data_IF_154986735608
#
_entry.id   IF_154986735608
#
_cell.length_a   1.000
_cell.length_b   1.000
_cell.length_c   1.000
_cell.angle_alpha   90.00
_cell.angle_beta   90.00
_cell.angle_gamma   90.00
#
_symmetry.space_group_name_H-M   'P 1'
#
loop_
_entity.id
_entity.type
_entity.pdbx_description
1 polymer ?
#
# COMPACT_ATOMS: atom_id res chain seq x y z
N UNK A 1 -14.76 -30.76 -10.65
CA UNK A 1 -15.30 -29.01 -11.17
C UNK A 1 -16.33 -28.45 -10.73
N UNK A 2 -16.36 -27.17 -10.22
CA UNK A 2 -17.90 -26.52 -10.17
C UNK A 2 -18.53 -26.57 -11.06
N UNK A 3 -19.81 -26.98 -11.14
CA UNK A 3 -20.76 -26.79 -11.84
C UNK A 3 -20.95 -25.62 -12.79
N UNK A 4 -20.95 -24.56 -11.97
CA UNK A 4 -21.43 -23.74 -12.40
C UNK A 4 -20.37 -22.78 -13.59
N UNK A 5 -19.12 -23.03 -13.63
CA UNK A 5 -18.07 -22.89 -14.67
C UNK A 5 -18.83 -23.72 -15.63
N UNK A 6 -19.30 -24.75 -15.87
CA UNK A 6 -19.40 -25.69 -17.26
C UNK A 6 -21.10 -24.98 -17.68
N UNK A 7 -22.09 -24.62 -16.90
CA UNK A 7 -23.49 -23.80 -17.01
C UNK A 7 -23.53 -22.26 -17.27
N UNK A 8 -22.86 -21.67 -16.90
CA UNK A 8 -22.50 -20.31 -16.91
C UNK A 8 -22.48 -19.94 -18.47
N UNK A 9 -23.72 -18.93 -19.40
CA UNK A 9 -23.00 -18.50 -20.45
C UNK A 9 -22.63 -17.41 -20.42
N UNK A 10 -21.85 -16.36 -19.26
CA UNK A 10 -20.80 -15.53 -19.19
C UNK A 10 -20.26 -15.43 -18.33
N UNK A 11 -18.89 -15.17 -18.95
CA UNK A 11 -17.51 -14.98 -17.74
C UNK A 11 -17.11 -13.66 -17.37
N UNK A 12 -16.66 -13.16 -16.27
CA UNK A 12 -16.29 -11.94 -16.23
C UNK A 12 -14.62 -11.70 -15.64
N UNK A 13 -14.05 -11.50 -16.09
CA UNK A 13 -12.16 -11.38 -16.14
C UNK A 13 -12.07 -9.80 -15.47
N UNK A 14 -10.88 -9.92 -15.01
CA UNK A 14 -10.21 -8.94 -14.79
C UNK A 14 -8.65 -8.62 -16.24
N UNK A 15 -7.99 -7.80 -16.13
CA UNK A 15 -6.81 -8.17 -17.02
C UNK A 15 -5.29 -7.60 -16.22
N UNK A 16 -4.25 -8.24 -16.15
CA UNK A 16 -3.07 -7.92 -15.77
C UNK A 16 -2.85 -6.29 -16.41
N UNK A 17 -2.85 -6.93 -17.93
CA UNK A 17 -2.29 -5.91 -18.63
C UNK A 17 -3.29 -6.12 -19.76
N UNK A 18 -3.74 -5.24 -20.40
CA UNK A 18 -3.96 -4.77 -21.92
C UNK A 18 -2.89 -4.73 -23.02
N UNK A 19 -3.26 -5.32 -24.35
CA UNK A 19 -1.93 -5.39 -25.41
C UNK A 19 -2.80 -4.68 -26.29
N UNK A 20 -2.12 -3.12 -26.75
CA UNK A 20 -2.97 -2.39 -27.93
C UNK A 20 -2.52 -2.73 -29.14
N UNK A 21 -1.12 -3.28 -29.45
CA UNK A 21 -1.31 -3.84 -30.93
C UNK A 21 -2.02 -4.62 -31.10
N UNK A 22 -2.49 -5.96 -30.40
CA UNK A 22 -2.89 -6.92 -30.70
C UNK A 22 -4.39 -7.11 -30.13
N UNK A 23 -4.56 -6.18 -29.13
CA UNK A 23 -6.13 -6.26 -29.15
C UNK A 23 -6.15 -7.32 -27.79
N UNK A 24 -5.54 -7.78 -27.15
CA UNK A 24 -5.26 -8.59 -26.32
C UNK A 24 -5.26 -7.99 -24.77
N UNK A 25 -6.33 -9.43 -24.27
CA UNK A 25 -6.07 -9.16 -22.69
C UNK A 25 -4.76 -10.54 -22.25
N UNK A 26 -4.01 -9.99 -21.20
CA UNK A 26 -3.15 -10.96 -20.51
C UNK A 26 -3.74 -11.22 -18.90
N UNK A 27 -3.55 -12.48 -18.63
CA UNK A 27 -4.10 -12.96 -17.57
C UNK A 27 -2.88 -13.79 -16.55
N UNK A 28 -2.67 -13.12 -15.49
CA UNK A 28 -1.70 -14.14 -14.72
C UNK A 28 -2.26 -14.45 -13.32
N UNK A 29 -2.76 -16.46 -13.58
CA UNK A 29 -3.33 -16.67 -12.19
C UNK A 29 -2.47 -18.45 -11.78
N UNK A 30 -3.14 -18.49 -10.76
CA UNK A 30 -1.90 -19.94 -9.83
C UNK A 30 -2.70 -20.80 -9.68
N UNK A 31 -4.45 -20.86 -9.86
CA UNK A 31 -5.36 -21.60 -9.40
C UNK A 31 -6.14 -21.82 -10.80
N UNK A 32 -6.11 -21.78 -11.89
CA UNK A 32 -6.60 -22.21 -13.06
C UNK A 32 -7.82 -21.83 -13.31
N UNK A 33 -8.44 -21.28 -12.23
CA UNK A 33 -10.00 -20.60 -12.87
C UNK A 33 -10.23 -19.95 -13.92
N UNK A 34 -9.38 -18.84 -13.76
CA UNK A 34 -9.36 -17.66 -15.36
C UNK A 34 -9.04 -18.64 -16.28
N UNK A 35 -8.76 -20.06 -16.72
CA UNK A 35 -8.81 -20.14 -18.30
C UNK A 35 -10.54 -20.93 -18.10
N UNK A 36 -11.20 -21.38 -17.07
CA UNK A 36 -12.40 -21.51 -16.82
C UNK A 36 -13.54 -20.52 -17.15
N UNK A 37 -12.82 -19.60 -16.59
CA UNK A 37 -14.40 -18.47 -17.07
C UNK A 37 -13.86 -17.83 -18.18
N UNK A 38 -12.27 -18.05 -18.78
CA UNK A 38 -12.27 -17.04 -20.16
C UNK A 38 -12.82 -18.31 -21.66
N UNK A 39 -12.77 -19.32 -21.28
CA UNK A 39 -13.10 -20.58 -22.47
C UNK A 39 -14.16 -20.76 -22.16
N UNK A 40 -15.30 -21.45 -21.18
CA UNK A 40 -15.95 -22.14 -21.00
C UNK A 40 -17.61 -21.67 -21.33
N UNK A 41 -17.81 -20.33 -20.83
CA UNK A 41 -18.60 -19.26 -21.27
C UNK A 41 -18.67 -18.84 -22.90
N UNK A 42 -19.70 -18.56 -23.47
CA UNK A 42 -20.04 -18.28 -24.43
C UNK A 42 -19.95 -16.73 -24.78
N UNK A 43 -19.67 -16.34 -23.50
CA UNK A 43 -19.24 -14.67 -23.75
C UNK A 43 -18.21 -14.46 -22.30
N UNK A 44 -17.14 -13.69 -23.07
CA UNK A 44 -16.04 -12.96 -22.20
C UNK A 44 -16.03 -11.82 -22.14
N UNK A 45 -16.01 -11.27 -21.04
CA UNK A 45 -16.22 -9.89 -20.67
C UNK A 45 -14.93 -9.60 -19.75
N UNK A 46 -14.18 -8.89 -20.66
CA UNK A 46 -13.14 -8.27 -19.43
C UNK A 46 -13.12 -6.54 -19.04
N UNK A 47 -13.08 -6.93 -17.85
CA UNK A 47 -12.80 -5.51 -17.05
C UNK A 47 -12.00 -5.14 -16.25
N UNK A 48 -11.33 -3.55 -16.78
CA UNK A 48 -10.05 -3.28 -16.06
C UNK A 48 -9.78 -1.30 -15.99
N UNK A 49 -9.42 -1.20 -15.72
CA UNK A 49 -8.82 0.11 -15.46
C UNK A 49 -7.79 0.60 -16.48
N UNK A 50 -8.27 1.82 -17.22
CA UNK A 50 -7.44 2.43 -18.69
C UNK A 50 -5.97 2.50 -18.24
N UNK A 51 -5.31 2.50 -17.05
CA UNK A 51 -3.89 1.95 -16.64
C UNK A 51 -3.31 1.13 -16.67
N UNK A 52 -4.27 -0.29 -17.24
CA UNK A 52 -3.99 -1.32 -17.85
C UNK A 52 -3.59 -1.20 -19.18
N UNK A 53 -3.41 -0.67 -20.05
CA UNK A 53 -3.00 -0.66 -21.70
C UNK A 53 -1.83 -0.07 -21.54
N UNK A 54 -1.29 -1.25 -22.45
CA UNK A 54 0.27 -0.94 -22.53
C UNK A 54 0.43 -1.68 -24.38
N UNK A 55 1.54 -0.90 -24.58
CA UNK A 55 1.45 -0.73 -26.04
C UNK A 55 1.91 -1.94 -27.18
N UNK A 56 2.98 -2.74 -26.57
CA UNK A 56 3.61 -4.02 -27.32
C UNK A 56 3.56 -5.07 -26.48
N UNK A 57 3.29 -6.66 -27.38
CA UNK A 57 4.20 -7.57 -26.38
C UNK A 57 5.26 -8.24 -26.09
N UNK A 58 6.30 -6.93 -26.29
CA UNK A 58 7.77 -6.47 -25.92
C UNK A 58 7.07 -6.07 -25.07
N UNK A 59 6.84 -5.02 -24.41
CA UNK A 59 6.46 -4.26 -22.85
C UNK A 59 5.96 -5.41 -22.12
N UNK A 60 4.96 -6.43 -22.56
CA UNK A 60 4.09 -7.26 -21.88
C UNK A 60 5.56 -8.47 -21.37
N UNK A 61 6.41 -9.44 -22.12
CA UNK A 61 7.61 -9.56 -22.02
C UNK A 61 8.22 -8.71 -20.95
N UNK A 62 8.47 -7.55 -21.36
CA UNK A 62 9.35 -6.76 -20.15
C UNK A 62 8.25 -7.13 -18.67
N UNK A 63 7.63 -6.14 -18.59
CA UNK A 63 6.35 -6.82 -17.38
C UNK A 63 6.64 -8.13 -16.51
N UNK A 64 6.31 -8.82 -17.77
CA UNK A 64 5.58 -10.55 -17.50
C UNK A 64 7.45 -10.78 -16.66
N UNK A 65 8.69 -10.15 -16.80
CA UNK A 65 10.28 -10.67 -16.45
C UNK A 65 9.71 -10.15 -14.66
N UNK A 66 8.83 -8.89 -14.40
CA UNK A 66 9.10 -8.60 -13.43
C UNK A 66 7.83 -8.39 -12.36
N UNK A 67 6.76 -9.01 -13.02
CA UNK A 67 5.24 -9.20 -12.09
C UNK A 67 5.30 -10.44 -11.34
N UNK A 68 5.79 -11.76 -11.35
CA UNK A 68 6.12 -13.23 -10.91
C UNK A 68 7.33 -12.91 -9.91
N UNK A 69 8.62 -12.53 -9.98
CA UNK A 69 9.49 -12.53 -9.55
C UNK A 69 9.44 -11.52 -8.46
N UNK A 70 8.87 -10.30 -8.69
CA UNK A 70 8.54 -9.32 -7.70
C UNK A 70 6.97 -9.45 -6.48
N UNK A 71 6.40 -10.01 -7.22
CA UNK A 71 4.63 -11.09 -6.58
C UNK A 71 5.10 -12.26 -5.40
N UNK A 72 6.02 -13.02 -6.15
CA UNK A 72 5.83 -14.39 -5.50
C UNK A 72 7.37 -15.35 -5.29
N UNK A 73 8.22 -14.45 -5.78
CA UNK A 73 9.66 -14.93 -6.13
C UNK A 73 9.91 -15.86 -6.94
N UNK A 74 8.75 -15.98 -8.27
CA UNK A 74 9.05 -17.39 -8.84
C UNK A 74 9.42 -16.53 -10.44
N UNK A 75 10.02 -17.32 -11.04
CA UNK A 75 10.04 -17.32 -12.35
C UNK A 75 8.96 -16.47 -13.45
N UNK A 76 7.79 -17.59 -13.43
CA UNK A 76 6.97 -17.21 -14.14
C UNK A 76 5.81 -18.15 -12.94
N UNK A 77 4.24 -17.39 -13.60
CA UNK A 77 2.83 -17.84 -12.66
C UNK A 77 3.11 -19.45 -13.28
N UNK A 78 2.01 -20.17 -12.59
CA UNK A 78 1.38 -21.70 -12.87
C UNK A 78 0.75 -21.21 -14.40
N UNK A 79 0.35 -20.05 -14.63
CA UNK A 79 -1.26 -19.72 -15.62
C UNK A 79 -0.38 -18.50 -16.28
N UNK A 80 -0.11 -18.63 -17.79
CA UNK A 80 -0.24 -17.04 -18.02
C UNK A 80 -0.54 -17.38 -19.45
N UNK A 81 -2.22 -16.75 -19.41
CA UNK A 81 -2.76 -16.69 -20.79
C UNK A 81 -3.05 -14.96 -21.38
N UNK A 82 -2.25 -15.10 -23.00
CA UNK A 82 -2.78 -14.35 -23.76
C UNK A 82 -3.85 -14.07 -24.38
N UNK A 83 -5.38 -14.16 -24.62
CA UNK A 83 -6.20 -13.86 -25.13
C UNK A 83 -6.52 -12.72 -26.16
N UNK A 84 -6.59 -13.12 -26.81
CA UNK A 84 -6.52 -12.20 -28.61
C UNK A 84 -8.19 -12.63 -29.39
N UNK A 85 -9.42 -11.96 -29.30
CA UNK A 85 -10.40 -12.06 -30.21
C UNK A 85 -11.34 -13.29 -29.80
N UNK A 86 -12.07 -13.61 -30.37
CA UNK A 86 -13.42 -15.10 -29.74
C UNK A 86 -12.59 -15.85 -30.47
N UNK A 87 -13.61 -16.92 -30.22
CA UNK A 87 -13.18 -18.72 -30.53
C UNK A 87 -13.24 -18.58 -32.56
N UNK A 88 -12.31 -18.95 -33.14
CA UNK A 88 -12.57 -19.78 -34.57
C UNK A 88 -13.04 -20.62 -34.64
N UNK A 89 -14.06 -20.47 -36.07
CA UNK A 89 -14.70 -22.26 -36.46
C UNK A 89 -14.06 -23.24 -36.25
N UNK A 90 -12.34 -23.50 -36.17
CA UNK A 90 -11.82 -24.54 -36.34
C UNK A 90 -11.54 -24.57 -34.53
N UNK A 91 -11.85 -24.11 -33.77
CA UNK A 91 -11.44 -23.55 -32.75
C UNK A 91 -12.48 -24.70 -31.81
N UNK A 92 -12.30 -25.47 -30.44
CA UNK A 92 -13.18 -25.92 -29.64
C UNK A 92 -13.14 -25.72 -28.52
N UNK A 93 -12.83 -24.49 -28.04
CA UNK A 93 -12.94 -23.63 -27.01
C UNK A 93 -12.71 -22.25 -26.83
N UNK A 94 -13.34 -21.57 -26.28
CA UNK A 94 -13.57 -20.38 -26.52
C UNK A 94 -14.97 -19.37 -26.48
N UNK A 95 -14.61 -18.16 -26.43
CA UNK A 95 -15.22 -17.57 -26.38
C UNK A 95 -16.16 -17.07 -27.51
N UNK A 96 -17.63 -17.08 -27.70
CA UNK A 96 -18.15 -16.29 -29.31
C UNK A 96 -18.22 -14.87 -29.10
N UNK A 97 -18.16 -13.85 -27.98
CA UNK A 97 -18.25 -12.74 -27.88
C UNK A 97 -17.36 -12.44 -26.81
N UNK A 98 -16.53 -11.36 -27.52
CA UNK A 98 -15.79 -10.67 -26.45
C UNK A 98 -15.93 -9.06 -26.58
N UNK A 99 -15.93 -8.48 -25.01
CA UNK A 99 -16.40 -7.24 -25.03
C UNK A 99 -14.52 -6.82 -23.74
N UNK A 100 -14.75 -5.70 -23.98
CA UNK A 100 -13.96 -4.75 -23.26
C UNK A 100 -14.57 -3.45 -22.35
N UNK A 101 -14.54 -3.65 -21.02
CA UNK A 101 -14.81 -2.52 -20.82
C UNK A 101 -13.62 -1.74 -19.72
N UNK A 102 -13.32 -0.64 -20.51
CA UNK A 102 -12.50 0.05 -19.82
C UNK A 102 -12.88 1.23 -18.69
N UNK A 103 -12.41 1.16 -17.48
CA UNK A 103 -12.97 1.83 -16.41
C UNK A 103 -11.85 2.64 -16.27
N UNK A 104 -12.57 4.30 -16.64
CA UNK A 104 -11.58 5.51 -15.85
C UNK A 104 -11.75 5.45 -13.99
N UNK A 105 -12.87 5.90 -13.90
CA UNK A 105 -12.98 6.03 -12.28
C UNK A 105 -11.65 7.05 -11.66
N UNK A 106 -11.80 8.31 -12.32
CA UNK A 106 -10.76 9.27 -11.65
C UNK A 106 -9.33 9.02 -12.02
N UNK A 107 -8.72 8.12 -13.28
CA UNK A 107 -7.67 7.31 -13.41
C UNK A 107 -6.82 8.38 -14.74
N UNK A 108 -8.00 9.27 -15.49
CA UNK A 108 -7.51 9.69 -16.34
C UNK A 108 -7.19 11.38 -15.74
N UNK A 109 -7.56 11.86 -14.50
CA UNK A 109 -7.13 12.81 -14.06
C UNK A 109 -5.77 12.91 -13.31
N UNK A 110 -5.49 11.87 -12.70
CA UNK A 110 -4.40 10.93 -12.29
C UNK A 110 -3.01 11.39 -13.73
N UNK A 111 -3.23 11.08 -14.76
CA UNK A 111 -2.67 10.78 -15.80
C UNK A 111 -2.29 12.40 -16.11
N UNK A 112 -0.76 12.64 -15.90
CA UNK A 112 0.00 14.53 -16.61
C UNK A 112 -0.05 15.27 -15.39
N UNK A 113 -0.99 14.36 -14.37
CA UNK A 113 -1.24 14.90 -12.39
C UNK A 113 0.60 14.82 -11.97
N UNK A 114 0.73 15.51 -10.85
CA UNK A 114 1.90 15.03 -9.83
C UNK A 114 1.76 13.90 -9.27
N UNK A 115 0.75 13.20 -9.23
CA UNK A 115 0.68 11.56 -8.30
C UNK A 115 0.95 10.64 -9.72
N UNK A 116 1.00 10.83 -11.77
CA UNK A 116 0.87 9.45 -12.31
C UNK A 116 1.42 9.14 -12.51
N UNK A 117 2.93 8.72 -11.65
CA UNK A 117 3.85 7.58 -11.48
C UNK A 117 3.05 6.50 -10.59
N UNK A 118 1.64 6.67 -10.04
CA UNK A 118 0.90 5.63 -9.21
C UNK A 118 0.64 4.97 -10.51
N UNK A 119 0.31 5.51 -12.08
CA UNK A 119 -0.50 4.35 -12.95
C UNK A 119 0.82 3.74 -13.38
N UNK A 120 2.02 3.83 -13.04
CA UNK A 120 3.01 2.42 -13.88
C UNK A 120 2.61 1.39 -12.48
N UNK A 121 1.78 1.42 -11.91
CA UNK A 121 1.79 -0.13 -10.72
C UNK A 121 1.24 -1.09 -11.47
N UNK A 122 1.61 -2.30 -11.54
CA UNK A 122 1.65 -3.31 -12.10
C UNK A 122 1.07 -4.82 -10.99
N UNK A 123 0.37 -4.02 -10.11
CA UNK A 123 -0.24 -4.90 -9.28
C UNK A 123 0.64 -6.05 -8.14
N UNK A 124 2.18 -6.03 -8.10
CA UNK A 124 2.45 -7.05 -7.88
C UNK A 124 2.63 -7.28 -6.60
N UNK A 125 1.93 -6.54 -5.61
CA UNK A 125 2.01 -6.90 -4.11
C UNK A 125 3.69 -6.60 -3.41
N UNK A 126 4.56 -6.25 -4.14
CA UNK A 126 5.95 -6.01 -3.79
C UNK A 126 5.88 -5.05 -2.43
N UNK A 127 5.27 -4.29 -2.70
CA UNK A 127 5.22 -2.93 -1.56
C UNK A 127 4.34 -3.41 -0.52
N UNK A 128 3.64 -4.68 -0.13
CA UNK A 128 2.29 -4.51 0.50
C UNK A 128 3.37 -5.52 1.70
N UNK A 129 3.69 -6.65 1.08
CA UNK A 129 4.96 -7.37 1.56
C UNK A 129 6.25 -7.31 2.23
N UNK A 130 6.98 -6.06 1.75
CA UNK A 130 7.88 -5.10 2.48
C UNK A 130 6.69 -4.03 3.67
N UNK A 131 5.70 -3.87 3.75
CA UNK A 131 5.26 -2.84 4.54
C UNK A 131 4.81 -3.33 5.88
N UNK A 132 6.05 -2.80 6.95
CA UNK A 132 5.60 -3.57 8.33
C UNK A 132 4.15 -2.46 8.67
N UNK A 133 3.76 -1.15 8.17
CA UNK A 133 1.88 -1.34 8.48
C UNK A 133 0.75 -2.50 7.82
N UNK A 134 1.51 -2.99 6.53
CA UNK A 134 0.30 -3.92 6.47
C UNK A 134 0.79 -5.54 6.84
N UNK A 135 2.07 -5.80 6.60
CA UNK A 135 1.83 -6.88 7.43
C UNK A 135 1.32 -6.79 9.18
N UNK A 136 0.75 -6.15 9.61
CA UNK A 136 0.78 -6.03 11.33
C UNK A 136 -0.75 -5.86 11.29
N UNK A 137 -1.71 -4.79 10.41
CA UNK A 137 -3.13 -4.65 10.62
C UNK A 137 -3.67 -5.41 9.59
N UNK A 138 -2.95 -6.17 8.25
CA UNK A 138 -3.86 -6.88 7.32
C UNK A 138 -4.26 -5.91 6.23
N UNK A 139 -5.14 -6.24 5.07
CA UNK A 139 -5.28 -5.55 4.04
C UNK A 139 -6.78 -4.72 4.53
N UNK A 140 -7.46 -5.37 5.35
CA UNK A 140 -8.90 -5.02 5.56
C UNK A 140 -9.21 -3.50 6.40
N UNK A 141 -8.26 -3.50 7.23
CA UNK A 141 -8.12 -2.37 8.18
C UNK A 141 -7.75 -0.92 7.46
N UNK A 142 -7.75 -0.97 5.61
CA UNK A 142 -7.36 0.05 4.80
C UNK A 142 -8.83 0.71 4.55
N UNK A 143 -10.10 -0.16 4.91
CA UNK A 143 -11.16 -0.20 4.29
C UNK A 143 -11.77 0.41 3.12
N UNK A 144 -10.71 -0.24 2.04
CA UNK A 144 -11.23 -0.18 0.26
C UNK A 144 -10.40 -1.42 -0.31
N UNK A 145 -10.90 -1.48 -1.48
CA UNK A 145 -10.96 -2.27 -2.71
C UNK A 145 -9.12 -2.44 -3.08
N UNK A 146 -8.31 -1.28 -2.32
CA UNK A 146 -7.05 -1.33 -2.76
C UNK A 146 -6.42 -1.22 -1.38
N UNK A 147 -5.51 -1.95 -0.68
CA UNK A 147 -4.86 -1.95 0.52
C UNK A 147 -3.60 -1.55 0.18
N UNK A 148 -2.59 -1.42 1.56
CA UNK A 148 -1.30 -1.55 1.49
C UNK A 148 -0.94 0.20 0.88
N UNK A 149 0.25 0.19 0.77
CA UNK A 149 1.04 1.70 0.33
C UNK A 149 0.60 2.01 -0.61
N UNK A 150 0.02 1.16 -1.90
CA UNK A 150 -0.08 1.41 -3.33
C UNK A 150 -1.44 2.27 -3.03
N UNK A 151 -2.35 1.28 -1.86
CA UNK A 151 -3.68 1.70 -1.64
C UNK A 151 -4.09 2.75 -1.10
N UNK A 152 -3.55 3.36 -0.39
CA UNK A 152 -2.77 4.39 0.47
C UNK A 152 -3.31 5.61 -0.62
N UNK A 153 -2.35 5.16 -1.36
CA UNK A 153 -2.34 6.59 -2.49
C UNK A 153 -3.30 6.50 -3.67
N UNK A 154 -3.99 5.36 -4.07
CA UNK A 154 -4.87 5.39 -4.90
C UNK A 154 -6.42 5.57 -4.65
N UNK A 155 -6.67 5.15 -3.42
CA UNK A 155 -7.60 5.76 -2.80
C UNK A 155 -8.41 7.00 -2.54
N UNK A 156 -7.35 7.58 -1.90
CA UNK A 156 -7.56 8.91 -1.83
C UNK A 156 -7.68 9.95 -3.59
N UNK A 157 -7.12 9.27 -4.06
CA UNK A 157 -6.81 10.07 -5.33
C UNK A 157 -8.88 10.05 -6.24
N UNK A 158 -8.73 8.19 -6.12
CA UNK A 158 -10.55 7.80 -6.95
C UNK A 158 -11.65 8.25 -6.08
N UNK A 159 -11.46 8.33 -4.01
CA UNK A 159 -12.81 8.89 -3.86
C UNK A 159 -12.91 9.97 -3.10
N UNK A 160 -11.50 11.02 -3.69
CA UNK A 160 -11.67 12.32 -3.26
C UNK A 160 -10.73 12.16 -1.14
N UNK A 161 -9.75 13.30 -1.45
CA UNK A 161 -8.82 12.43 0.06
C UNK A 161 -9.57 13.05 1.07
N UNK A 162 -10.58 13.55 1.03
CA UNK A 162 -11.72 14.08 2.22
C UNK A 162 -12.38 12.46 2.92
N UNK A 163 -12.31 11.78 1.91
CA UNK A 163 -13.27 10.76 2.13
C UNK A 163 -11.97 9.16 2.79
N UNK A 164 -10.67 9.54 2.89
CA UNK A 164 -9.54 8.78 2.95
C UNK A 164 -8.29 9.27 3.77
N UNK A 165 -8.79 10.36 4.96
CA UNK A 165 -7.85 11.17 5.56
C UNK A 165 -6.97 10.24 6.31
N UNK A 166 -7.20 9.05 6.62
CA UNK A 166 -5.85 8.12 7.12
C UNK A 166 -5.18 7.60 6.68
N UNK A 167 -5.60 7.27 5.58
CA UNK A 167 -4.72 6.17 4.80
C UNK A 167 -3.32 6.90 4.11
N UNK A 168 -3.06 8.30 4.09
CA UNK A 168 -1.94 8.77 3.99
C UNK A 168 -0.62 8.83 5.18
N UNK A 169 -1.45 8.84 6.04
CA UNK A 169 -1.02 8.40 7.10
C UNK A 169 -0.63 7.23 8.12
N UNK A 170 -1.05 6.07 7.48
CA UNK A 170 -1.01 4.44 7.35
C UNK A 170 0.41 4.14 7.14
N UNK A 171 1.40 4.76 7.39
CA UNK A 171 2.83 4.95 7.05
C UNK A 171 3.82 5.64 8.27
N UNK A 172 4.58 4.30 8.00
CA UNK A 172 5.65 5.29 9.03
C UNK A 172 6.87 5.53 7.77
N UNK A 173 6.41 5.80 6.61
CA UNK A 173 7.48 6.55 6.32
C UNK A 173 8.88 6.06 6.03
N UNK A 174 9.37 4.70 5.65
CA UNK A 174 10.63 3.59 6.14
C UNK A 174 10.96 3.68 4.37
N UNK A 175 10.27 4.18 3.71
CA UNK A 175 10.53 3.58 2.43
C UNK A 175 10.92 2.16 1.75
N UNK A 176 10.78 1.20 3.00
CA UNK A 176 10.62 0.07 1.95
C UNK A 176 10.13 -0.45 0.80
N UNK A 177 8.72 0.28 0.93
CA UNK A 177 8.20 0.07 -0.53
C UNK A 177 8.76 1.04 -1.36
N UNK A 178 9.40 1.85 -1.32
CA UNK A 178 10.04 2.78 -2.58
C UNK A 178 11.37 1.56 -3.23
N UNK A 179 12.01 1.51 -2.49
CA UNK A 179 13.67 0.27 -2.53
C UNK A 179 13.10 -0.81 -3.43
N UNK A 180 11.55 -1.62 -3.03
CA UNK A 180 11.21 -2.67 -3.37
C UNK A 180 10.66 -3.19 -4.63
N UNK A 181 10.25 -1.27 -5.48
CA UNK A 181 8.97 -1.29 -6.30
C UNK A 181 10.20 -1.46 -7.50
N UNK A 182 9.39 -2.65 -8.31
CA UNK A 182 10.25 -2.99 -9.83
C UNK A 182 10.15 -2.05 -10.62
N UNK A 183 8.74 -0.82 -10.68
CA UNK A 183 8.48 -0.52 -11.67
C UNK A 183 8.84 1.18 -11.15
N UNK A 184 9.77 1.42 -9.85
CA UNK A 184 10.10 2.47 -9.27
C UNK A 184 8.94 3.41 -9.22
N UNK A 185 7.84 3.03 -8.36
CA UNK A 185 7.38 4.18 -7.62
C UNK A 185 7.15 4.55 -6.61
N UNK A 186 7.88 6.28 -6.34
CA UNK A 186 7.91 6.82 -5.26
C UNK A 186 7.15 6.63 -4.12
N UNK A 187 6.19 5.59 -3.82
CA UNK A 187 5.01 5.73 -2.85
C UNK A 187 5.28 6.76 -1.41
N UNK A 188 6.31 6.40 -0.61
CA UNK A 188 6.74 7.78 0.21
C UNK A 188 6.51 9.06 -0.29
N UNK A 189 6.52 9.52 -1.13
CA UNK A 189 6.54 11.13 -1.61
C UNK A 189 5.31 11.03 -2.11
N UNK A 190 5.09 10.28 -3.00
CA UNK A 190 3.50 10.63 -2.89
C UNK A 190 2.32 10.35 -1.80
N UNK A 191 2.52 9.46 -0.48
CA UNK A 191 1.85 9.84 0.46
C UNK A 191 2.47 11.10 0.80
N UNK A 192 3.64 11.31 1.43
CA UNK A 192 3.78 12.83 1.80
C UNK A 192 3.33 13.69 1.69
N UNK A 193 3.13 13.78 -0.25
CA UNK A 193 2.26 14.97 -1.08
C UNK A 193 0.91 14.74 -0.67
N UNK A 194 -0.08 13.50 -0.32
CA UNK A 194 -1.23 14.13 0.27
C UNK A 194 -1.51 14.18 1.43
N UNK A 195 -0.46 13.95 2.06
CA UNK A 195 -0.68 14.63 3.54
C UNK A 195 -0.45 15.95 3.79
N UNK A 196 0.76 16.24 2.99
CA UNK A 196 0.58 18.24 2.36
C UNK A 196 -0.70 18.51 1.99
N UNK A 197 -0.99 17.81 1.11
CA UNK A 197 -2.43 18.36 0.19
C UNK A 197 -3.66 18.94 1.54
N UNK A 198 -3.26 17.80 2.26
CA UNK A 198 -4.78 17.60 3.77
C UNK A 198 -4.64 18.50 4.64
N UNK A 199 -2.98 18.98 4.49
CA UNK A 199 -2.62 20.15 5.43
C UNK A 199 -3.07 21.52 4.92
N UNK A 200 -3.20 21.69 3.62
CA UNK A 200 -3.17 22.64 3.02
C UNK A 200 -5.03 23.26 2.42
N UNK A 201 -5.46 22.06 2.54
CA UNK A 201 -6.80 21.82 2.36
C UNK A 201 -7.70 21.93 3.93
N UNK A 202 -7.26 21.96 5.01
CA UNK A 202 -7.60 22.08 6.27
C UNK A 202 -8.32 20.67 7.06
N UNK A 203 -8.14 19.91 6.04
CA UNK A 203 -8.96 18.46 6.47
C UNK A 203 -8.12 18.23 7.34
N UNK A 204 -7.24 18.34 8.17
CA UNK A 204 -6.16 17.62 9.73
C UNK A 204 -7.29 18.23 10.41
N UNK A 205 -7.15 17.67 11.96
CA UNK A 205 -7.74 18.39 13.00
C UNK A 205 -7.17 19.52 13.86
N UNK A 206 -7.88 20.13 14.24
CA UNK A 206 -6.80 21.31 14.29
C UNK A 206 -5.93 21.41 15.39
N UNK A 207 -6.28 20.42 16.42
CA UNK A 207 -6.00 19.85 17.74
C UNK A 207 -4.29 19.24 17.07
N UNK A 208 -4.53 18.53 16.23
CA UNK A 208 -3.12 17.38 15.35
C UNK A 208 -1.92 19.02 15.17
N UNK A 209 -2.83 19.91 14.37
CA UNK A 209 -1.99 20.81 13.62
C UNK A 209 -1.18 22.18 14.89
N UNK A 210 -2.32 22.04 16.19
CA UNK A 210 -1.20 22.87 17.14
C UNK A 210 -0.26 22.13 17.81
N UNK A 211 -0.82 20.97 18.27
CA UNK A 211 0.19 19.88 18.58
C UNK A 211 1.68 19.13 17.70
N UNK A 212 1.65 19.48 16.48
CA UNK A 212 2.90 19.09 15.99
C UNK A 212 3.47 20.48 16.13
N UNK A 213 2.76 21.49 15.93
CA UNK A 213 3.52 22.99 15.73
C UNK A 213 4.24 23.02 17.43
N UNK A 214 3.44 23.14 18.53
CA UNK A 214 4.22 22.67 19.71
C UNK A 214 5.63 21.60 19.90
N UNK A 215 4.86 20.93 19.22
CA UNK A 215 6.05 19.34 19.49
C UNK A 215 7.67 19.89 18.48
N UNK A 216 7.07 20.26 17.37
CA UNK A 216 8.14 21.41 16.23
C UNK A 216 8.86 22.09 17.32
N UNK A 217 8.13 23.42 17.74
CA UNK A 217 9.26 24.36 18.65
C UNK A 217 9.38 23.26 20.02
N UNK A 218 9.40 22.84 20.58
CA UNK A 218 10.00 22.22 21.65
C UNK A 218 11.40 21.34 21.50
N UNK A 219 11.01 20.21 19.93
CA UNK A 219 11.72 19.59 19.51
C UNK A 219 13.14 20.53 18.81
N UNK A 220 13.27 21.43 18.39
CA UNK A 220 14.23 22.88 17.89
C UNK A 220 15.15 23.17 19.08
N UNK A 221 14.56 22.92 20.48
CA UNK A 221 15.32 23.20 21.49
C UNK A 221 15.71 22.42 22.29
N UNK A 222 17.25 22.46 22.06
CA UNK A 222 17.70 20.88 22.71
C UNK A 222 17.39 20.81 24.40
N UNK A 223 18.02 21.79 24.97
CA UNK A 223 17.84 21.70 26.52
C UNK A 223 15.67 21.50 26.92
N UNK A 224 14.94 21.99 26.25
CA UNK A 224 13.84 21.65 27.06
C UNK A 224 12.81 20.71 26.24
N UNK A 225 13.50 20.00 25.25
CA UNK A 225 13.29 18.47 24.86
C UNK A 225 13.82 17.62 25.89
N UNK A 226 15.64 17.92 26.04
CA UNK A 226 16.14 17.32 27.01
C UNK A 226 15.06 17.66 28.46
N UNK A 227 14.99 18.43 28.82
CA UNK A 227 13.86 18.90 30.12
C UNK A 227 13.03 17.56 30.49
N UNK A 228 12.10 17.55 29.07
CA UNK A 228 10.52 17.02 28.12
C UNK A 228 10.77 15.51 28.15
N UNK A 229 12.26 15.11 27.86
CA UNK A 229 12.60 13.46 27.78
C UNK A 229 12.18 13.06 29.02
N UNK A 230 13.33 13.83 29.94
CA UNK A 230 13.56 13.32 31.38
C UNK A 230 12.13 13.43 32.02
N UNK A 231 11.60 14.26 31.96
CA UNK A 231 10.33 14.47 33.04
C UNK A 231 9.44 13.38 32.47
N UNK A 232 9.37 12.91 31.10
CA UNK A 232 8.37 12.12 30.56
C UNK A 232 8.84 11.08 30.68
N UNK A 233 9.42 10.15 30.81
CA UNK A 233 10.32 9.14 30.88
C UNK A 233 10.14 8.52 32.63
N UNK A 234 10.15 9.47 33.37
CA UNK A 234 10.28 9.29 34.77
C UNK A 234 8.39 9.28 35.23
N UNK A 235 7.58 10.08 34.68
CA UNK A 235 6.48 10.35 35.01
C UNK A 235 5.68 8.54 34.14
N UNK A 236 6.39 8.28 32.70
CA UNK A 236 5.87 7.47 32.74
C UNK A 236 6.07 5.90 33.11
N UNK A 237 7.46 5.47 33.99
CA UNK A 237 7.83 4.84 34.35
C UNK A 237 7.21 4.43 36.09
N UNK A 238 6.71 5.91 36.41
CA UNK A 238 6.04 6.06 37.73
C UNK A 238 4.56 5.70 37.16
N UNK A 239 4.36 5.90 36.19
CA UNK A 239 2.79 5.13 35.58
C UNK A 239 2.89 3.65 35.42
N UNK A 240 3.97 3.27 35.13
CA UNK A 240 3.98 1.94 34.77
C UNK A 240 3.98 0.70 36.48
N UNK A 241 4.97 1.84 37.63
CA UNK A 241 4.46 0.96 39.13
C UNK A 241 5.40 -0.27 38.74
N UNK A 242 5.41 -1.20 39.61
CA UNK A 242 6.04 -2.23 39.76
C UNK A 242 5.82 -3.04 38.81
N UNK A 243 4.55 -3.15 38.11
CA UNK A 243 4.29 -4.37 37.05
C UNK A 243 5.29 -4.24 35.75
N UNK A 244 5.98 -3.18 35.42
CA UNK A 244 6.45 -2.82 34.54
C UNK A 244 5.82 -2.34 33.43
N UNK A 245 4.44 -2.23 32.99
CA UNK A 245 3.19 -2.35 32.23
C UNK A 245 2.49 -1.16 32.47
N UNK A 246 2.58 -0.06 31.38
CA UNK A 246 1.37 1.00 31.46
C UNK A 246 0.07 0.53 30.69
N UNK A 247 -0.89 -0.01 32.07
CA UNK A 247 -2.38 -0.43 31.28
C UNK A 247 -3.44 1.01 30.97
N UNK A 248 -3.11 1.77 31.47
CA UNK A 248 -3.64 3.36 31.28
C UNK A 248 -2.82 4.31 30.99
N UNK A 249 -3.12 4.85 29.56
CA UNK A 249 -2.30 6.20 29.46
C UNK A 249 -3.92 7.49 29.70
N UNK A 250 -4.07 7.99 30.34
CA UNK A 250 -5.02 9.39 30.89
C UNK A 250 -5.18 10.18 29.71
N UNK A 251 -3.95 10.26 28.90
CA UNK A 251 -4.16 11.60 27.59
C UNK A 251 -4.26 10.92 26.28
N UNK A 252 -4.21 9.75 26.22
CA UNK A 252 -3.89 8.40 25.27
C UNK A 252 -4.44 7.17 25.25
N UNK A 253 -5.72 7.05 25.92
CA UNK A 253 -5.93 5.80 26.37
C UNK A 253 -6.96 4.68 25.39
N UNK A 254 -6.82 5.10 24.40
CA UNK A 254 -7.09 4.60 22.83
C UNK A 254 -5.94 3.53 22.25
N UNK A 255 -4.19 4.08 22.88
CA UNK A 255 -3.13 3.58 22.74
C UNK A 255 -2.73 1.94 23.69
N UNK A 256 -4.08 2.02 25.07
CA UNK A 256 -4.09 1.09 25.98
C UNK A 256 -5.06 0.56 25.53
N UNK A 257 -6.19 0.45 25.13
CA UNK A 257 -7.05 -0.43 25.08
C UNK A 257 -7.16 -1.36 24.43
N UNK A 258 -6.20 -2.17 23.60
CA UNK A 258 -5.96 -3.24 23.06
C UNK A 258 -4.73 -3.80 23.56
N UNK A 259 -3.63 -3.17 24.28
CA UNK A 259 -2.52 -3.70 24.41
C UNK A 259 -1.81 -2.81 25.75
N UNK A 260 -1.35 -3.75 26.39
CA UNK A 260 -0.27 -2.80 27.71
C UNK A 260 0.58 -2.61 26.81
N UNK A 261 1.54 -0.92 27.59
CA UNK A 261 2.55 -0.40 27.12
C UNK A 261 3.27 -0.78 28.00
N UNK A 262 5.08 -1.13 27.55
CA UNK A 262 6.02 -1.16 28.15
C UNK A 262 6.56 -0.09 29.16
N UNK A 263 7.01 -0.12 30.24
CA UNK A 263 7.60 1.15 30.83
C UNK A 263 8.68 1.48 30.46
N UNK A 264 9.55 2.57 30.19
CA UNK A 264 10.45 2.76 29.77
C UNK A 264 11.76 2.55 31.37
N UNK A 265 12.69 2.75 31.12
CA UNK A 265 14.11 2.15 31.77
C UNK A 265 14.14 3.52 33.36
N UNK A 266 13.90 4.43 32.52
CA UNK A 266 13.65 6.14 33.42
C UNK A 266 14.82 6.72 33.20
N UNK A 267 15.99 6.44 32.79
CA UNK A 267 17.23 7.08 32.16
C UNK A 267 17.27 7.13 30.88
N UNK A 268 16.83 8.47 30.09
CA UNK A 268 16.87 8.91 28.90
C UNK A 268 18.36 8.47 28.33
N UNK A 269 18.46 8.44 26.54
CA UNK A 269 19.07 8.01 26.33
C UNK A 269 20.84 9.11 26.41
N UNK A 270 20.16 10.86 26.56
CA UNK A 270 21.09 11.80 26.79
C UNK A 270 21.82 11.54 28.24
N UNK A 271 21.00 11.06 29.22
CA UNK A 271 21.57 10.81 30.77
C UNK A 271 22.61 9.44 30.56
N UNK A 272 22.50 8.64 29.51
CA UNK A 272 23.06 7.33 29.66
C UNK A 272 24.15 7.73 29.30
N UNK A 273 24.72 8.15 27.66
CA UNK A 273 25.33 9.13 27.11
C UNK A 273 26.61 9.88 27.61
N UNK A 274 25.95 10.86 28.50
CA UNK A 274 26.29 11.77 29.27
C UNK A 274 27.56 11.05 30.44
N UNK A 275 26.71 9.85 31.20
CA UNK A 275 27.32 9.10 32.64
C UNK A 275 28.06 8.65 30.98
N UNK A 276 28.15 7.67 30.06
CA UNK A 276 29.56 7.13 29.17
C UNK A 276 30.38 7.59 29.04
N UNK A 277 30.16 8.92 28.73
CA UNK A 277 31.05 9.79 28.59
C UNK A 277 31.72 10.40 29.64
N UNK A 278 31.46 10.75 31.01
CA UNK A 278 32.08 10.79 32.09
C UNK A 278 33.02 9.61 32.24
N UNK A 279 32.46 8.33 32.23
CA UNK A 279 33.23 7.09 32.84
C UNK A 279 34.48 6.90 31.65
N UNK A 280 34.58 6.94 30.65
CA UNK A 280 35.17 7.16 29.41
C UNK A 280 36.42 8.39 29.76
N UNK A 281 36.03 9.72 30.14
CA UNK A 281 37.40 10.48 30.37
C UNK A 281 37.77 10.21 32.07
N UNK A 282 37.07 9.51 33.25
CA UNK A 282 38.04 9.04 34.39
C UNK A 282 38.59 7.94 33.89
N UNK A 283 38.48 7.16 32.72
CA UNK A 283 39.36 5.70 32.69
C UNK A 283 40.46 6.57 31.72
N UNK A 284 40.81 8.11 31.29
CA UNK A 284 41.61 8.13 30.32
C UNK A 284 42.86 8.87 31.41
#
# INVERSE_FOLDING_TARGET
VRGHFMTADMGLSGGNFLVAETGSVALVTNEGNGRMVTTLPKVHVVITGIEKVIPTLEDLSTLMRLLPRSATGQSISNYFSILTGVKKPEEHDGPEHLYFILVDAGRADVVGGEFHEMLRCIRCGACMNHCPVYQTIGGHAYGWVYPGPMGSVLTPLYAGIENAIDLPHAATLCNQCGVVCPVKIPLPELLRKLREKQTDAGLRPLVERIGLRVWAWVAQRPALYGLGARVGARYLKWLAGEDKSIRLLPAAQEWTNGRDFPAPEGKTFRELYAARQKSAKEAA
#
